data_IF_659322816997
#
_entry.id   IF_659322816997
#
_cell.length_a   1.000
_cell.length_b   1.000
_cell.length_c   1.000
_cell.angle_alpha   90.00
_cell.angle_beta   90.00
_cell.angle_gamma   90.00
#
_symmetry.space_group_name_H-M   'P 1'
#
loop_
_entity.id
_entity.type
_entity.pdbx_description
1 polymer ?
#
# COMPACT_ATOMS: atom_id res chain seq x y z
N UNK A 1 -14.22 26.21 -10.39
CA UNK A 1 -14.45 25.65 -8.70
C UNK A 1 -13.36 25.72 -8.70
N UNK A 2 -12.54 26.77 -7.75
CA UNK A 2 -10.79 26.18 -7.79
C UNK A 2 -10.49 26.09 -6.02
N UNK A 3 -10.05 24.58 -6.27
CA UNK A 3 -9.16 24.50 -5.05
C UNK A 3 -8.16 24.71 -4.32
N UNK A 4 -7.98 25.94 -3.34
CA UNK A 4 -7.15 26.72 -3.51
C UNK A 4 -5.90 26.05 -2.70
N UNK A 5 -6.20 24.64 -2.36
CA UNK A 5 -4.98 23.97 -1.87
C UNK A 5 -5.38 22.30 -2.28
N UNK A 6 -4.59 22.07 -4.17
CA UNK A 6 -5.02 20.95 -4.86
C UNK A 6 -5.56 19.62 -3.69
N UNK A 7 -6.26 18.98 -4.16
CA UNK A 7 -6.28 17.55 -2.88
C UNK A 7 -5.61 16.66 -3.76
N UNK A 8 -4.57 15.88 -2.67
CA UNK A 8 -3.55 15.17 -3.37
C UNK A 8 -4.27 13.79 -3.41
N UNK A 9 -4.40 12.80 -3.22
CA UNK A 9 -5.57 11.73 -3.23
C UNK A 9 -6.94 11.87 -3.16
N UNK A 10 -8.08 12.84 -3.97
CA UNK A 10 -8.56 13.02 -4.19
C UNK A 10 -9.34 13.96 -5.19
N UNK A 11 -10.76 13.87 -5.34
CA UNK A 11 -11.83 15.08 -6.58
C UNK A 11 -11.91 16.34 -5.72
N UNK A 12 -11.60 16.83 -6.86
CA UNK A 12 -11.89 18.58 -6.24
C UNK A 12 -13.80 18.91 -6.07
N UNK A 13 -14.61 19.13 -5.06
CA UNK A 13 -16.05 19.25 -5.37
C UNK A 13 -16.58 20.71 -4.84
N UNK A 14 -15.45 21.29 -4.82
CA UNK A 14 -16.30 22.85 -4.38
C UNK A 14 -14.73 23.84 -4.04
N UNK A 15 -14.78 25.42 -3.97
CA UNK A 15 -13.61 25.86 -3.10
C UNK A 15 -13.18 25.14 -2.14
N UNK A 16 -11.76 24.83 -1.47
CA UNK A 16 -11.29 23.94 -1.03
C UNK A 16 -12.09 23.16 0.03
N UNK A 17 -12.80 22.56 -0.96
CA UNK A 17 -13.35 21.02 -0.71
C UNK A 17 -12.84 20.06 -1.31
N UNK A 18 -12.28 19.09 -0.54
CA UNK A 18 -11.58 18.00 -1.04
C UNK A 18 -12.55 16.58 -0.82
N UNK A 19 -13.32 15.76 -1.54
CA UNK A 19 -13.45 14.16 -1.91
C UNK A 19 -12.96 13.34 -1.99
N UNK A 20 -12.15 12.41 -0.94
CA UNK A 20 -11.25 11.99 -0.96
C UNK A 20 -11.28 10.15 -1.31
N UNK A 21 -10.22 9.99 -2.52
CA UNK A 21 -10.33 8.46 -2.92
C UNK A 21 -10.12 7.87 -1.38
N UNK A 22 -10.66 6.69 -1.30
CA UNK A 22 -10.75 5.99 -0.78
C UNK A 22 -9.27 5.30 -0.25
N UNK A 23 -9.20 4.91 1.15
CA UNK A 23 -7.90 4.94 1.89
C UNK A 23 -6.75 6.34 2.30
N UNK A 24 -7.72 7.67 1.84
CA UNK A 24 -7.11 8.73 2.51
C UNK A 24 -7.78 9.41 2.97
N UNK A 25 -7.48 10.70 3.89
CA UNK A 25 -8.24 11.54 4.77
C UNK A 25 -7.25 12.61 4.78
N UNK A 26 -8.05 13.73 5.23
CA UNK A 26 -7.57 15.42 5.64
C UNK A 26 -8.14 16.22 4.85
N UNK A 27 -8.07 17.38 4.83
CA UNK A 27 -8.69 18.21 4.31
C UNK A 27 -8.11 18.66 2.41
N UNK A 28 -6.63 17.94 2.42
CA UNK A 28 -6.25 17.61 1.43
C UNK A 28 -6.28 16.66 0.46
N UNK A 29 -6.42 15.60 1.73
CA UNK A 29 -6.39 14.41 1.17
C UNK A 29 -5.04 13.56 1.27
N UNK A 30 -3.68 14.46 1.98
CA UNK A 30 -2.86 13.83 2.05
C UNK A 30 -1.94 13.48 2.97
N UNK A 31 -3.62 12.32 3.80
CA UNK A 31 -3.28 11.47 4.92
C UNK A 31 -3.77 10.33 4.58
N UNK A 32 -2.83 9.62 4.51
CA UNK A 32 -2.98 8.00 4.47
C UNK A 32 -4.34 7.49 5.84
N UNK A 33 -5.30 6.69 5.55
CA UNK A 33 -6.05 6.09 6.44
C UNK A 33 -5.50 4.55 6.62
N UNK A 34 -5.38 4.72 8.15
CA UNK A 34 -4.74 3.41 8.66
C UNK A 34 -6.19 2.09 9.22
N UNK A 35 -6.40 1.65 7.93
CA UNK A 35 -7.24 0.60 7.97
C UNK A 35 -7.60 -0.53 9.35
N UNK A 36 -5.87 -1.03 9.77
CA UNK A 36 -5.53 -1.82 10.86
C UNK A 36 -6.30 -0.94 11.96
N UNK A 37 -6.65 -0.04 12.60
CA UNK A 37 -6.56 0.93 13.24
C UNK A 37 -8.35 0.99 12.99
N UNK A 38 -9.04 0.83 12.24
CA UNK A 38 -10.76 1.10 12.41
C UNK A 38 -10.81 -0.40 13.26
N UNK A 39 -12.65 -0.05 13.63
CA UNK A 39 -13.15 -0.90 14.55
C UNK A 39 -14.45 -0.60 13.49
N UNK A 40 -15.04 -2.00 12.78
CA UNK A 40 -14.66 -3.26 13.48
C UNK A 40 -12.61 -3.04 12.46
N UNK A 41 -12.16 -4.49 13.07
CA UNK A 41 -10.75 -5.08 12.55
C UNK A 41 -11.14 -5.18 11.02
N UNK A 42 -10.17 -4.99 9.82
CA UNK A 42 -10.49 -5.47 8.65
C UNK A 42 -10.35 -6.55 7.92
N UNK A 43 -9.32 -7.26 8.82
CA UNK A 43 -8.85 -8.41 8.46
C UNK A 43 -8.98 -9.21 10.11
N UNK A 44 -9.12 -10.56 9.56
CA UNK A 44 -9.11 -12.08 10.68
C UNK A 44 -8.27 -12.12 11.33
N UNK A 45 -6.85 -11.90 10.63
CA UNK A 45 -5.85 -12.25 11.44
C UNK A 45 -4.95 -11.25 11.31
N UNK A 46 -4.08 -10.65 10.41
CA UNK A 46 -3.46 -9.70 10.59
C UNK A 46 -3.83 -9.34 9.26
N UNK A 47 -3.48 -7.63 10.17
CA UNK A 47 -3.18 -6.36 8.80
C UNK A 47 -2.17 -5.11 8.39
N UNK A 48 -1.56 -5.06 7.84
CA UNK A 48 -0.51 -4.37 7.13
C UNK A 48 -1.17 -3.33 6.75
N UNK A 49 -0.77 -1.92 7.34
CA UNK A 49 -1.26 -0.81 6.58
C UNK A 49 -0.06 -0.61 5.87
N UNK A 50 -0.66 0.07 4.29
CA UNK A 50 -0.05 0.45 2.92
C UNK A 50 -0.40 2.02 2.63
N UNK A 51 0.34 2.54 1.98
CA UNK A 51 -0.07 3.62 1.38
C UNK A 51 -1.08 4.06 0.39
N UNK A 52 -2.82 4.45 0.64
CA UNK A 52 -3.82 4.18 0.11
C UNK A 52 -4.15 3.13 0.03
N UNK A 53 -4.14 2.13 0.77
CA UNK A 53 -4.83 0.48 1.45
C UNK A 53 -4.36 -0.13 2.44
N UNK A 54 -4.81 -0.97 2.84
CA UNK A 54 -4.02 -2.41 3.58
C UNK A 54 -3.93 -3.52 2.96
N UNK A 55 -3.50 -4.34 4.01
CA UNK A 55 -3.43 -5.79 3.04
C UNK A 55 -3.53 -7.14 4.36
N UNK A 56 -4.17 -7.50 4.26
CA UNK A 56 -4.61 -9.10 5.16
C UNK A 56 -3.71 -9.96 4.71
N UNK A 57 -3.30 -11.02 6.29
CA UNK A 57 -2.58 -12.06 5.43
C UNK A 57 -2.79 -13.17 7.40
N UNK A 58 -2.36 -14.44 7.06
CA UNK A 58 -2.79 -15.24 8.33
C UNK A 58 -1.45 -15.67 9.39
N UNK A 59 -1.95 -16.00 10.46
CA UNK A 59 -1.03 -16.10 11.24
C UNK A 59 -0.49 -17.56 10.97
N UNK A 60 1.01 -17.96 11.50
CA UNK A 60 1.56 -19.21 11.05
C UNK A 60 0.65 -20.50 11.10
N UNK A 61 0.50 -20.94 10.10
CA UNK A 61 -0.51 -22.69 9.86
C UNK A 61 -1.44 -22.09 9.34
N UNK A 62 -1.96 -21.31 8.58
CA UNK A 62 -2.87 -20.37 8.15
C UNK A 62 -2.63 -19.80 6.56
N UNK A 63 -3.79 -20.62 5.98
CA UNK A 63 -3.22 -20.24 4.29
C UNK A 63 -4.62 -18.87 4.32
N UNK A 64 -4.02 -17.75 3.44
CA UNK A 64 -5.40 -17.01 3.33
C UNK A 64 -5.94 -17.58 1.64
N UNK A 65 -7.69 -17.33 1.98
CA UNK A 65 -8.07 -17.65 1.04
C UNK A 65 -9.07 -16.29 0.19
N UNK A 66 -9.55 -16.82 -0.99
CA UNK A 66 -10.13 -15.30 -1.77
C UNK A 66 -10.69 -14.60 -1.15
N UNK A 67 -11.87 -15.28 -0.28
CA UNK A 67 -12.52 -14.36 0.61
C UNK A 67 -12.13 -13.39 1.35
N UNK A 68 -10.62 -13.96 1.45
CA UNK A 68 -10.11 -13.13 2.71
C UNK A 68 -9.93 -13.28 4.15
N UNK A 69 -10.28 -14.77 3.86
CA UNK A 69 -10.63 -15.90 5.08
C UNK A 69 -9.59 -16.53 5.45
N UNK A 70 -9.41 -17.00 6.39
CA UNK A 70 -7.84 -17.66 6.80
C UNK A 70 -8.35 -19.14 7.60
N UNK A 71 -7.92 -20.07 6.28
CA UNK A 71 -7.89 -21.51 6.67
C UNK A 71 -6.77 -22.13 7.23
N UNK A 72 -7.04 -22.73 8.54
CA UNK A 72 -5.57 -24.06 9.28
C UNK A 72 -5.12 -24.56 7.63
N UNK A 73 -3.81 -24.67 7.98
CA UNK A 73 -2.91 -25.18 6.83
C UNK A 73 -2.06 -25.93 7.66
N UNK A 74 -1.90 -27.77 7.56
CA UNK A 74 -0.78 -28.35 8.22
C UNK A 74 0.63 -27.99 7.38
N UNK A 75 0.32 -27.58 6.39
CA UNK A 75 1.89 -27.83 5.88
C UNK A 75 2.42 -26.28 5.71
N UNK A 76 1.71 -24.88 6.13
CA UNK A 76 1.80 -23.84 6.65
C UNK A 76 2.28 -23.91 7.92
N UNK A 77 1.97 -24.64 8.55
CA UNK A 77 2.40 -24.90 10.30
C UNK A 77 3.93 -25.40 10.21
N UNK A 78 4.35 -26.30 9.16
CA UNK A 78 5.66 -26.66 9.64
C UNK A 78 6.93 -25.54 8.92
N UNK A 79 5.91 -24.32 8.35
CA UNK A 79 6.99 -23.22 7.99
C UNK A 79 6.51 -22.09 8.17
N UNK A 80 7.29 -21.40 9.70
CA UNK A 80 7.79 -19.90 10.09
C UNK A 80 7.47 -18.88 9.15
N UNK A 81 6.28 -18.50 8.48
CA UNK A 81 6.40 -17.31 7.59
C UNK A 81 6.25 -16.23 8.57
N UNK A 82 6.64 -14.83 7.98
CA UNK A 82 6.17 -13.89 8.42
C UNK A 82 4.72 -13.02 8.34
N UNK A 83 4.58 -12.92 7.20
CA UNK A 83 3.09 -12.92 7.08
C UNK A 83 2.17 -13.74 5.94
N UNK A 84 2.78 -14.85 5.38
CA UNK A 84 1.80 -15.92 4.87
C UNK A 84 2.37 -16.66 3.83
N UNK A 85 2.02 -18.28 3.78
CA UNK A 85 2.43 -18.85 2.89
C UNK A 85 1.35 -19.39 1.85
N UNK A 86 1.74 -20.01 0.70
CA UNK A 86 0.80 -20.80 -0.18
C UNK A 86 1.79 -22.03 -0.86
N UNK A 87 1.26 -22.89 -1.72
CA UNK A 87 1.56 -24.53 -1.93
C UNK A 87 1.32 -23.96 -3.57
N UNK A 88 3.02 -24.11 -3.73
CA UNK A 88 3.55 -23.80 -5.54
C UNK A 88 4.02 -25.21 -5.36
N UNK A 89 3.25 -25.59 -6.81
CA UNK A 89 4.12 -27.05 -7.62
C UNK A 89 4.35 -28.01 -6.38
N UNK A 90 3.60 -28.35 -4.88
CA UNK A 90 3.85 -28.99 -3.95
C UNK A 90 4.71 -28.70 -3.34
N UNK A 91 5.32 -27.12 -3.30
CA UNK A 91 6.42 -27.23 -2.14
C UNK A 91 5.48 -25.69 -1.34
N UNK A 92 5.77 -25.68 -0.01
CA UNK A 92 5.18 -24.37 1.11
C UNK A 92 6.75 -23.20 0.75
N UNK A 93 5.58 -22.62 0.58
CA UNK A 93 6.73 -21.08 0.14
C UNK A 93 6.12 -20.03 0.96
N UNK A 94 7.00 -19.21 1.68
CA UNK A 94 6.13 -17.98 2.55
C UNK A 94 5.54 -17.40 1.82
N UNK A 95 4.85 -16.58 1.30
CA UNK A 95 4.26 -14.96 0.62
C UNK A 95 5.13 -13.84 1.79
N UNK A 96 5.45 -12.70 0.45
CA UNK A 96 5.27 -11.18 0.94
C UNK A 96 3.94 -10.67 0.87
N UNK A 97 3.33 -9.92 1.45
CA UNK A 97 1.68 -9.29 1.12
C UNK A 97 2.26 -8.06 0.45
N UNK A 98 3.11 -7.80 -0.11
CA UNK A 98 3.05 -6.58 -1.21
C UNK A 98 4.14 -7.06 -2.35
N UNK A 99 3.52 -6.60 -3.37
CA UNK A 99 4.47 -6.43 -4.97
C UNK A 99 5.83 -5.89 -4.54
N UNK A 100 5.71 -4.81 -3.56
CA UNK A 100 7.24 -4.00 -3.13
C UNK A 100 7.90 -4.57 -1.75
N UNK A 101 7.48 -5.77 -1.84
CA UNK A 101 8.29 -6.69 -0.94
C UNK A 101 9.10 -7.83 -1.30
N UNK A 102 9.59 -8.13 -0.79
CA UNK A 102 10.51 -9.85 -2.01
C UNK A 102 11.14 -10.27 -0.12
N UNK A 103 11.18 -11.67 -0.18
CA UNK A 103 11.71 -12.69 -0.35
C UNK A 103 13.15 -12.69 0.24
N UNK A 104 13.70 -12.60 2.09
CA UNK A 104 14.79 -12.59 1.99
C UNK A 104 15.27 -13.59 1.91
N UNK A 105 17.16 -13.80 2.33
CA UNK A 105 17.49 -15.09 2.16
C UNK A 105 17.07 -16.39 3.03
N UNK A 106 16.49 -16.15 4.00
CA UNK A 106 15.91 -17.00 4.84
C UNK A 106 14.86 -17.73 4.42
N UNK A 107 14.20 -17.18 3.06
CA UNK A 107 12.54 -17.86 2.70
C UNK A 107 11.33 -17.83 3.60
N UNK A 108 11.43 -16.97 4.29
CA UNK A 108 10.57 -16.43 5.61
C UNK A 108 10.55 -15.30 6.00
N UNK A 109 11.10 -14.29 5.79
CA UNK A 109 10.96 -12.69 6.30
C UNK A 109 10.74 -12.25 4.85
N UNK A 110 10.25 -11.02 4.72
CA UNK A 110 10.19 -10.00 3.69
C UNK A 110 11.09 -8.43 4.31
N UNK A 111 11.71 -8.81 2.66
CA UNK A 111 12.06 -7.57 2.99
C UNK A 111 12.10 -6.21 1.72
N UNK A 112 11.51 -5.04 2.33
CA UNK A 112 11.29 -4.08 1.48
C UNK A 112 12.41 -4.06 -0.18
N UNK A 113 11.56 -3.93 -1.15
CA UNK A 113 12.08 -3.39 -2.50
C UNK A 113 12.35 -1.85 -2.53
N UNK A 114 13.02 -1.36 -2.35
CA UNK A 114 13.17 0.28 -2.44
C UNK A 114 13.16 0.68 -4.27
N UNK A 115 11.92 0.57 -4.34
CA UNK A 115 11.39 1.00 -6.11
C UNK A 115 12.46 1.95 -6.25
N UNK A 116 12.54 3.29 -5.68
CA UNK A 116 12.98 4.86 -5.94
C UNK A 116 14.40 4.15 -6.16
N UNK A 117 15.35 3.63 -5.82
CA UNK A 117 16.72 3.17 -5.70
C UNK A 117 16.70 2.06 -7.08
N UNK A 118 16.24 1.66 -7.16
CA UNK A 118 16.16 -0.01 -8.41
C UNK A 118 15.29 1.14 -9.49
N UNK A 119 15.01 2.57 -9.79
CA UNK A 119 13.95 2.67 -10.91
C UNK A 119 13.03 2.10 -11.26
N UNK A 120 12.12 1.20 -10.05
CA UNK A 120 11.04 1.02 -10.66
C UNK A 120 9.66 1.81 -10.79
N UNK A 121 9.94 2.47 -9.91
CA UNK A 121 8.85 3.56 -9.53
C UNK A 121 8.79 4.48 -10.98
N UNK A 122 7.40 4.62 -11.14
CA UNK A 122 6.90 4.93 -11.96
C UNK A 122 6.27 6.44 -11.47
N UNK A 123 7.30 7.90 -11.61
CA UNK A 123 6.66 8.83 -11.44
C UNK A 123 6.45 9.73 -12.63
N UNK A 124 5.73 11.10 -12.84
CA UNK A 124 5.12 11.41 -13.66
C UNK A 124 6.32 12.74 -13.42
N UNK A 125 6.52 13.61 -14.36
CA UNK A 125 7.52 14.50 -14.90
C UNK A 125 7.32 15.71 -13.56
N UNK A 126 8.38 16.59 -13.21
CA UNK A 126 8.17 17.05 -11.97
C UNK A 126 8.16 16.17 -10.72
N UNK A 127 7.89 15.44 -10.53
CA UNK A 127 7.88 14.28 -9.14
C UNK A 127 9.34 14.02 -8.77
N UNK A 128 9.16 13.12 -7.54
CA UNK A 128 9.99 12.73 -6.76
C UNK A 128 9.37 11.14 -6.21
N UNK A 129 10.59 10.11 -6.22
CA UNK A 129 9.96 9.22 -5.59
C UNK A 129 9.97 9.17 -4.10
N UNK A 130 8.86 8.64 -3.10
CA UNK A 130 9.32 8.38 -2.30
C UNK A 130 8.87 6.68 -1.95
N UNK A 131 10.30 5.98 -1.24
CA UNK A 131 9.91 4.72 -0.88
C UNK A 131 9.23 4.44 0.22
N UNK A 132 8.33 3.43 0.32
CA UNK A 132 7.63 3.09 1.95
C UNK A 132 7.36 1.87 1.95
N UNK A 133 7.36 1.14 3.45
CA UNK A 133 7.75 -0.28 3.50
C UNK A 133 6.53 -1.25 2.90
N UNK A 134 6.64 -1.80 1.13
CA UNK A 134 6.20 -2.37 0.51
C UNK A 134 5.06 -1.93 -0.55
N UNK A 135 5.72 -0.50 -0.63
CA UNK A 135 4.66 0.33 -1.92
C UNK A 135 6.42 1.42 -1.78
N UNK A 136 5.58 2.25 -2.81
CA UNK A 136 6.28 3.63 -3.09
C UNK A 136 5.06 4.94 -3.38
N UNK A 137 5.16 6.14 -3.15
CA UNK A 137 4.62 7.08 -3.98
C UNK A 137 4.88 8.40 -4.26
N UNK A 138 5.06 8.83 -5.12
CA UNK A 138 5.47 10.07 -6.09
C UNK A 138 4.80 11.33 -5.26
N UNK A 139 5.30 12.49 -4.98
CA UNK A 139 5.44 14.04 -4.78
C UNK A 139 6.13 14.79 -5.72
N UNK A 140 5.64 16.20 -5.19
CA UNK A 140 6.17 17.08 -6.57
C UNK A 140 7.83 16.96 -5.76
N UNK A 141 8.81 17.25 -6.85
CA UNK A 141 10.16 17.97 -6.18
C UNK A 141 10.08 18.84 -5.53
N UNK A 142 11.25 19.76 -4.92
CA UNK A 142 11.42 20.71 -4.35
C UNK A 142 11.27 21.56 -5.05
N UNK A 143 10.65 23.34 -4.76
CA UNK A 143 10.05 23.81 -5.27
C UNK A 143 8.90 24.20 -6.75
N UNK A 144 8.47 22.58 -6.59
CA UNK A 144 7.29 22.41 -7.27
C UNK A 144 5.88 22.23 -6.49
N UNK A 145 4.65 22.81 -7.08
CA UNK A 145 3.44 22.61 -6.33
C UNK A 145 2.65 21.81 -7.18
N UNK A 146 1.73 21.46 -6.25
CA UNK A 146 0.62 20.20 -7.35
C UNK A 146 -0.19 21.36 -7.70
N UNK A 147 -0.22 21.71 -8.81
CA UNK A 147 -1.50 22.22 -9.76
C UNK A 147 -2.45 21.22 -10.11
N UNK A 148 -4.20 21.85 -9.77
CA UNK A 148 -4.94 21.12 -10.90
C UNK A 148 -5.18 22.55 -12.15
N UNK A 149 -4.94 21.54 -13.20
CA UNK A 149 -5.33 22.18 -14.70
C UNK A 149 -5.95 21.62 -15.68
N UNK A 150 -6.67 21.77 -16.20
CA UNK A 150 -7.57 20.92 -17.37
C UNK A 150 -8.35 19.89 -17.00
N UNK A 151 -8.07 19.31 -15.84
CA UNK A 151 -9.17 17.82 -15.14
C UNK A 151 -7.54 16.78 -15.12
N UNK A 152 -6.36 17.46 -14.70
CA UNK A 152 -5.26 17.01 -14.66
C UNK A 152 -4.51 17.20 -13.40
N UNK A 153 -3.83 16.96 -12.49
CA UNK A 153 -2.48 17.11 -11.58
C UNK A 153 -1.11 17.22 -12.30
N UNK A 154 -0.55 18.38 -11.92
CA UNK A 154 0.98 18.01 -12.65
C UNK A 154 2.01 19.34 -11.18
N UNK A 155 2.95 18.75 -11.58
CA UNK A 155 4.21 19.73 -10.61
C UNK A 155 4.44 20.44 -11.42
N UNK A 156 4.09 21.64 -11.31
CA UNK A 156 4.49 22.94 -11.90
C UNK A 156 5.04 24.45 -11.21
#
# INVERSE_FOLDING_TARGET
ATCGHGCKYGECTGPNKCKCFPGFTGKTCNQDVNECGLKPRPCEHRCMNTHGSYKCYCLNGYMLMPDGTCASSRTCAMVNCQYGCEEVKGQVQCLCPSAGLQLGPNGRTCIDIDECSTGKAVCSYNRRCVNTFGSFYCKCQLGYELKYTSGHYSCV
#
